data_IF_438212090677
#
_entry.id   IF_438212090677
#
_cell.length_a   1.000
_cell.length_b   1.000
_cell.length_c   1.000
_cell.angle_alpha   90.00
_cell.angle_beta   90.00
_cell.angle_gamma   90.00
#
_symmetry.space_group_name_H-M   'P 1'
#
loop_
_entity.id
_entity.type
_entity.pdbx_description
1 polymer ?
#
# COMPACT_ATOMS: atom_id res chain seq x y z
N UNK A 1 -8.65 -9.83 18.38
CA UNK A 1 -8.46 -9.71 17.19
C UNK A 1 -8.66 -8.13 16.57
N UNK A 2 -7.88 -7.70 15.86
CA UNK A 2 -8.00 -5.89 15.50
C UNK A 2 -8.38 -5.68 14.43
N UNK A 3 -8.93 -4.90 13.80
CA UNK A 3 -9.63 -4.35 12.53
C UNK A 3 -8.09 -4.04 12.11
N UNK A 4 -8.17 -3.76 10.51
CA UNK A 4 -7.10 -3.09 9.88
C UNK A 4 -7.16 -1.65 9.43
N UNK A 5 -6.25 -1.23 10.47
CA UNK A 5 -6.54 0.67 10.21
C UNK A 5 -5.73 0.97 9.10
N UNK A 6 -4.79 0.16 8.56
CA UNK A 6 -3.80 0.87 7.96
C UNK A 6 -3.40 0.30 6.60
N UNK A 7 -4.08 0.90 5.43
CA UNK A 7 -4.23 0.50 4.21
C UNK A 7 -3.38 1.08 2.75
N UNK A 8 -3.17 0.57 1.73
CA UNK A 8 -2.64 1.48 0.51
C UNK A 8 -3.90 0.98 -0.34
N UNK A 9 -4.10 2.63 -0.83
CA UNK A 9 -5.18 2.52 -1.87
C UNK A 9 -4.50 2.76 -3.19
N UNK A 10 -4.86 1.48 -4.02
CA UNK A 10 -4.60 1.67 -5.47
C UNK A 10 -5.56 1.14 -6.56
N UNK A 11 -5.31 1.33 -7.71
CA UNK A 11 -5.75 1.54 -9.02
C UNK A 11 -6.01 0.32 -9.73
N UNK A 12 -6.54 -0.35 -10.49
CA UNK A 12 -6.21 -1.10 -11.35
C UNK A 12 -5.92 -1.03 -12.63
N UNK A 13 -4.96 -1.18 -12.76
CA UNK A 13 -4.42 -0.55 -14.23
C UNK A 13 -4.23 -1.38 -15.55
N UNK A 14 -4.31 -2.72 -15.57
CA UNK A 14 -4.61 -3.54 -16.56
C UNK A 14 -4.98 -4.83 -15.85
N UNK A 15 -5.95 -5.45 -17.09
CA UNK A 15 -6.90 -6.35 -16.79
C UNK A 15 -6.47 -7.65 -17.65
N UNK A 16 -5.43 -8.92 -17.02
CA UNK A 16 -5.34 -9.77 -18.26
C UNK A 16 -6.38 -11.28 -17.76
N UNK A 17 -6.00 -12.05 -18.98
CA UNK A 17 -6.73 -13.11 -18.18
C UNK A 17 -6.00 -14.00 -17.31
N UNK A 18 -6.55 -14.18 -16.46
CA UNK A 18 -5.59 -14.87 -14.36
C UNK A 18 -5.03 -13.56 -14.13
N UNK A 19 -4.81 -12.39 -14.31
CA UNK A 19 -3.97 -11.75 -13.73
C UNK A 19 -4.56 -9.98 -13.68
N UNK A 20 -4.43 -9.67 -12.60
CA UNK A 20 -4.54 -8.24 -12.01
C UNK A 20 -3.69 -7.38 -11.61
N UNK A 21 -3.24 -6.08 -12.60
CA UNK A 21 -2.10 -4.94 -12.51
C UNK A 21 -2.89 -3.97 -11.27
N UNK A 22 -2.21 -3.35 -10.41
CA UNK A 22 -2.19 -2.26 -9.82
C UNK A 22 -0.87 -1.49 -9.88
N UNK A 23 -1.43 -0.02 -9.74
CA UNK A 23 -0.25 0.60 -9.75
C UNK A 23 0.07 0.88 -8.03
N UNK A 24 0.49 0.15 -7.31
CA UNK A 24 1.37 0.11 -6.25
C UNK A 24 2.17 -1.15 -6.30
N UNK A 25 3.79 -1.01 -6.20
CA UNK A 25 4.57 -1.66 -6.39
C UNK A 25 5.28 -1.88 -5.31
N UNK A 26 6.64 -2.18 -5.34
CA UNK A 26 7.63 -2.75 -4.41
C UNK A 26 7.87 -1.03 -3.55
N UNK A 27 7.88 -0.54 -4.11
CA UNK A 27 7.86 1.75 -3.95
C UNK A 27 6.86 1.80 -2.71
N UNK A 28 6.03 1.18 -3.51
CA UNK A 28 4.70 1.30 -2.37
C UNK A 28 4.37 0.74 -1.00
N UNK A 29 5.02 -0.92 -0.95
CA UNK A 29 4.17 -1.86 0.32
C UNK A 29 5.50 -2.56 0.54
N UNK A 30 5.61 -2.86 1.64
CA UNK A 30 7.06 -4.18 2.48
C UNK A 30 6.26 -5.28 2.00
N UNK A 31 7.37 -5.92 2.05
CA UNK A 31 7.31 -7.42 2.09
C UNK A 31 5.62 -7.72 1.52
N UNK A 32 6.21 -7.59 -0.21
CA UNK A 32 4.97 -7.52 -0.97
C UNK A 32 4.36 -9.42 -1.20
N UNK A 33 5.08 -10.15 -0.95
CA UNK A 33 4.56 -11.51 -1.61
C UNK A 33 3.57 -11.55 0.24
N UNK A 34 3.32 -10.55 0.81
CA UNK A 34 2.15 -10.76 2.32
C UNK A 34 1.08 -10.14 1.51
N UNK A 35 1.00 -9.42 0.43
CA UNK A 35 0.05 -8.29 0.66
C UNK A 35 -1.57 -9.18 -0.10
N UNK A 36 -2.37 -8.73 0.54
CA UNK A 36 -3.60 -9.11 0.20
C UNK A 36 -4.67 -7.63 -0.38
N UNK A 37 -5.91 -7.89 -1.62
CA UNK A 37 -6.66 -7.23 -1.35
C UNK A 37 -7.88 -7.18 -0.62
N UNK A 38 -8.39 -6.14 0.00
CA UNK A 38 -9.38 -6.73 1.07
C UNK A 38 -10.80 -6.97 0.34
N UNK A 39 -11.60 -8.03 0.53
CA UNK A 39 -12.46 -8.51 0.21
C UNK A 39 -12.25 -9.24 -1.16
N UNK A 40 -11.06 -9.66 -1.57
CA UNK A 40 -10.81 -10.40 -3.08
C UNK A 40 -9.73 -11.53 -2.78
N UNK A 41 -10.13 -12.60 -3.07
CA UNK A 41 -9.29 -13.61 -2.71
C UNK A 41 -8.16 -13.96 -3.99
N UNK A 42 -7.37 -12.82 -4.31
CA UNK A 42 -6.34 -12.67 -5.11
C UNK A 42 -4.97 -12.73 -4.42
N UNK A 43 -4.11 -13.63 -4.67
CA UNK A 43 -2.69 -14.31 -4.19
C UNK A 43 -1.54 -13.46 -5.62
N UNK A 44 -0.40 -12.96 -4.51
CA UNK A 44 0.41 -12.05 -5.14
C UNK A 44 1.38 -12.88 -6.61
N UNK A 45 1.38 -12.45 -7.40
CA UNK A 45 2.01 -13.35 -8.55
C UNK A 45 3.64 -12.71 -8.91
N UNK A 46 3.88 -11.20 -8.63
CA UNK A 46 5.25 -10.07 -8.98
C UNK A 46 4.58 -9.09 -8.31
N UNK A 47 5.77 -8.37 -7.90
CA UNK A 47 5.98 -7.19 -7.48
C UNK A 47 6.70 -6.62 -8.78
N UNK A 48 6.53 -5.57 -9.23
CA UNK A 48 8.07 -4.79 -9.90
C UNK A 48 7.44 -3.50 -9.00
N UNK A 49 8.60 -2.81 -9.13
CA UNK A 49 8.59 -1.42 -8.61
C UNK A 49 7.28 -0.29 -8.59
N UNK A 50 7.03 -0.28 -9.63
CA UNK A 50 5.78 0.31 -9.81
C UNK A 50 4.40 -0.58 -9.52
N UNK A 51 4.81 -1.56 -9.46
CA UNK A 51 3.15 -2.51 -9.92
C UNK A 51 3.34 -3.30 -9.37
N UNK A 52 2.10 -4.39 -8.92
CA UNK A 52 1.84 -5.18 -8.38
C UNK A 52 0.71 -6.03 -9.51
N UNK A 53 0.92 -7.44 -9.40
CA UNK A 53 0.56 -8.60 -10.71
C UNK A 53 0.07 -9.23 -9.32
N UNK A 54 -1.39 -9.75 -9.57
CA UNK A 54 -2.00 -10.33 -8.96
C UNK A 54 -2.51 -11.50 -9.83
N UNK A 55 -2.52 -12.87 -9.14
CA UNK A 55 -3.16 -13.79 -9.49
C UNK A 55 -4.75 -13.72 -9.16
N UNK A 56 -5.60 -13.83 -10.57
CA UNK A 56 -6.75 -13.45 -10.67
C UNK A 56 -7.55 -14.78 -10.34
N UNK A 57 -8.53 -15.30 -9.85
CA UNK A 57 -9.52 -16.33 -10.22
C UNK A 57 -10.16 -16.24 -11.11
N UNK A 58 -10.49 -17.27 -11.70
CA UNK A 58 -11.38 -17.29 -12.58
C UNK A 58 -13.09 -16.51 -11.86
N UNK A 59 -13.58 -15.81 -12.52
CA UNK A 59 -14.44 -14.91 -12.69
C UNK A 59 -14.55 -13.88 -12.32
N UNK A 60 -13.17 -13.26 -11.50
CA UNK A 60 -12.98 -11.96 -10.63
C UNK A 60 -13.52 -10.80 -11.55
N UNK A 61 -14.27 -10.25 -10.79
CA UNK A 61 -14.80 -8.77 -10.81
C UNK A 61 -14.10 -7.82 -10.90
N UNK A 62 -12.74 -7.58 -10.86
CA UNK A 62 -12.07 -6.22 -10.83
C UNK A 62 -12.07 -5.91 -12.24
N UNK A 63 -11.99 -4.77 -12.33
CA UNK A 63 -11.65 -4.60 -14.32
C UNK A 63 -10.74 -3.28 -13.84
N UNK A 64 -10.01 -2.63 -15.14
CA UNK A 64 -9.48 -1.91 -15.32
C UNK A 64 -10.47 -0.45 -14.84
N UNK A 65 -9.54 0.41 -13.76
CA UNK A 65 -10.24 1.50 -12.96
C UNK A 65 -11.08 1.22 -11.71
N UNK A 66 -11.62 0.07 -11.48
CA UNK A 66 -11.73 -0.38 -9.96
C UNK A 66 -10.61 -0.08 -8.88
N UNK A 67 -10.57 0.87 -7.90
CA UNK A 67 -10.23 0.82 -6.66
C UNK A 67 -10.41 -0.31 -5.99
N UNK A 68 -8.91 -0.74 -5.25
CA UNK A 68 -8.88 -1.83 -4.46
C UNK A 68 -8.07 -1.19 -3.39
N UNK A 69 -8.33 -1.93 -2.45
CA UNK A 69 -7.33 -1.47 -0.56
C UNK A 69 -6.26 -2.85 -0.45
N UNK A 70 -5.60 -2.17 -0.63
CA UNK A 70 -4.84 -3.01 0.09
C UNK A 70 -3.84 -3.53 1.02
N UNK A 71 -3.53 -4.83 1.98
CA UNK A 71 -3.15 -4.58 3.16
C UNK A 71 -1.37 -4.62 3.25
N UNK A 72 -0.86 -4.29 3.50
CA UNK A 72 0.74 -4.09 3.12
C UNK A 72 1.12 -5.51 3.93
N UNK A 73 2.08 -6.02 3.41
CA UNK A 73 2.47 -7.09 4.36
C UNK A 73 3.65 -6.69 5.51
N UNK A 74 3.51 -5.72 5.41
CA UNK A 74 4.37 -5.06 6.57
C UNK A 74 3.95 -3.84 6.93
N UNK A 75 3.48 -3.32 8.03
CA UNK A 75 3.08 -1.70 7.93
C UNK A 75 4.44 -0.89 8.58
N UNK A 76 4.83 -1.68 9.46
CA UNK A 76 6.01 -0.67 9.47
C UNK A 76 6.99 0.22 8.79
N UNK A 77 7.59 -0.53 7.70
CA UNK A 77 8.32 -0.44 6.64
C UNK A 77 7.66 0.02 5.34
N UNK A 78 6.48 -0.11 5.60
CA UNK A 78 5.39 0.97 4.81
C UNK A 78 5.36 2.10 4.82
N UNK A 79 5.09 2.12 5.91
CA UNK A 79 4.95 4.06 6.53
C UNK A 79 6.05 4.55 6.39
N UNK A 80 6.98 4.07 6.44
CA UNK A 80 8.51 4.86 6.19
C UNK A 80 8.48 5.21 5.29
N UNK A 81 8.13 5.01 3.66
CA UNK A 81 7.89 5.70 2.64
C UNK A 81 6.92 6.61 2.23
N UNK A 82 6.32 7.23 3.04
CA UNK A 82 5.04 8.05 2.84
C UNK A 82 5.58 9.16 3.64
N UNK A 83 5.07 10.39 3.40
CA UNK A 83 4.79 11.60 4.14
C UNK A 83 3.58 11.61 5.46
N UNK A 84 2.50 11.08 4.99
CA UNK A 84 1.79 11.64 5.50
C UNK A 84 0.16 10.25 5.76
N UNK A 85 -0.52 9.93 6.59
CA UNK A 85 -1.58 9.52 6.65
C UNK A 85 -2.93 10.32 5.91
N UNK A 86 -3.60 9.53 5.06
CA UNK A 86 -4.91 9.88 5.02
C UNK A 86 -6.03 9.38 6.08
N UNK A 87 -6.64 10.41 6.79
CA UNK A 87 -7.29 9.56 7.58
C UNK A 87 -8.66 9.38 6.97
N UNK A 88 -9.41 8.05 7.00
CA UNK A 88 -10.74 7.98 6.28
C UNK A 88 -11.95 7.81 7.19
N UNK A 89 -12.75 8.08 7.10
CA UNK A 89 -14.19 7.67 7.35
C UNK A 89 -15.17 8.11 6.74
N UNK A 90 -15.87 6.31 6.75
CA UNK A 90 -17.18 6.60 6.29
C UNK A 90 -16.67 6.67 4.56
N UNK A 91 -15.87 5.97 4.01
CA UNK A 91 -15.09 6.47 2.82
C UNK A 91 -14.62 8.22 2.35
N UNK A 92 -14.38 8.55 3.43
CA UNK A 92 -14.26 10.25 2.83
C UNK A 92 -12.68 10.40 3.90
N UNK A 93 -12.30 11.11 2.94
CA UNK A 93 -10.86 11.75 3.53
C UNK A 93 -11.33 12.86 4.81
N UNK A 94 -11.30 12.78 6.36
CA UNK A 94 -11.59 13.74 7.19
C UNK A 94 -10.22 14.44 7.60
N UNK A 95 -9.06 13.57 7.49
CA UNK A 95 -7.97 14.68 8.04
C UNK A 95 -6.87 13.93 7.56
N UNK A 96 -5.71 14.83 7.25
CA UNK A 96 -4.29 14.48 6.83
C UNK A 96 -3.07 14.64 7.78
N UNK A 97 -2.54 13.19 8.59
CA UNK A 97 -1.57 13.23 9.46
C UNK A 97 -0.08 13.02 9.05
N UNK A 98 0.57 14.22 8.74
CA UNK A 98 1.65 13.83 8.86
C UNK A 98 3.08 12.55 9.46
N UNK A 99 3.55 12.34 8.93
CA UNK A 99 4.39 11.03 9.23
C UNK A 99 5.67 11.29 9.82
N UNK A 100 5.81 11.61 11.34
CA UNK A 100 7.05 12.31 11.54
C UNK A 100 8.41 11.24 11.63
N UNK A 101 7.96 10.09 12.72
CA UNK A 101 8.83 9.21 12.82
C UNK A 101 9.13 8.16 11.48
N UNK A 102 10.15 8.50 10.57
CA UNK A 102 10.12 8.59 9.22
C UNK A 102 12.02 7.69 8.89
N UNK A 103 11.99 7.26 7.48
CA UNK A 103 13.27 7.32 7.36
C UNK A 103 14.26 6.14 7.63
N UNK A 104 15.57 6.07 7.28
CA UNK A 104 16.35 5.42 8.12
C UNK A 104 16.61 5.49 9.70
N UNK A 105 16.64 4.75 10.16
CA UNK A 105 16.56 4.53 11.62
C UNK A 105 17.79 5.04 12.54
N UNK A 106 18.61 5.81 11.93
CA UNK A 106 19.30 6.78 12.82
C UNK A 106 18.61 8.18 12.51
N UNK A 107 17.75 8.29 12.55
CA UNK A 107 17.43 9.94 12.24
C UNK A 107 17.64 10.52 13.65
N UNK A 108 17.94 10.39 14.77
CA UNK A 108 18.22 11.05 16.03
C UNK A 108 19.78 11.61 15.55
N UNK A 109 20.39 11.06 15.59
CA UNK A 109 21.48 11.93 14.62
C UNK A 109 20.95 12.51 13.70
N UNK A 110 20.37 12.60 12.56
CA UNK A 110 20.85 13.58 11.30
C UNK A 110 19.53 14.59 12.39
N UNK A 111 18.61 14.34 13.20
CA UNK A 111 18.13 15.76 13.58
C UNK A 111 18.54 16.47 14.44
N UNK A 112 19.53 16.10 15.32
CA UNK A 112 20.92 16.88 16.01
C UNK A 112 21.54 17.26 15.19
N UNK A 113 22.01 16.72 13.90
CA UNK A 113 22.71 17.77 13.04
C UNK A 113 22.33 18.55 12.08
N UNK A 114 20.88 18.38 11.85
CA UNK A 114 19.71 19.20 11.02
C UNK A 114 19.18 19.80 12.00
N UNK A 115 19.03 20.97 12.54
CA UNK A 115 17.65 21.09 13.39
C UNK A 115 16.80 22.36 12.78
N UNK A 116 17.23 22.93 11.55
CA UNK A 116 16.11 23.47 10.94
C UNK A 116 15.32 22.67 10.14
N UNK A 117 14.41 21.85 10.82
CA UNK A 117 13.64 21.11 10.31
C UNK A 117 12.22 21.19 10.51
#
# INVERSE_FOLDING_TARGET
HFERSLTIQASVISRQSGKVIVDAGNKSVAAPDEVTIVGHDHKVFRFDEEHGIFSAPLGSPLQVGDRVTLVPGYSPSTVNWYDAYHVVQDNVVVDIWPIIPRGPGHHGLAGLAAPAR
#
